data_IF_759104564721
#
_entry.id   IF_759104564721
#
_cell.length_a   1.000
_cell.length_b   1.000
_cell.length_c   1.000
_cell.angle_alpha   90.00
_cell.angle_beta   90.00
_cell.angle_gamma   90.00
#
_symmetry.space_group_name_H-M   'P 1'
#
loop_
_entity.id
_entity.type
_entity.pdbx_description
1 polymer ?
#
# COMPACT_ATOMS: atom_id res chain seq x y z
N UNK A 1 58.92 3.95 -10.02
CA UNK A 1 57.87 2.85 -10.74
C UNK A 1 56.85 2.62 -9.92
N UNK A 2 56.03 3.16 -10.08
CA UNK A 2 55.07 2.85 -8.99
C UNK A 2 53.71 2.33 -9.78
N UNK A 3 53.29 0.82 -9.80
CA UNK A 3 52.43 0.34 -9.60
C UNK A 3 51.21 0.42 -9.11
N UNK A 4 50.53 1.03 -10.39
CA UNK A 4 49.26 1.63 -9.63
C UNK A 4 48.29 -0.16 -9.69
N UNK A 5 47.39 -0.05 -8.59
CA UNK A 5 46.86 -1.25 -8.18
C UNK A 5 45.44 -1.22 -9.04
N UNK A 6 45.79 -1.97 -9.46
CA UNK A 6 44.08 -2.48 -10.59
C UNK A 6 42.80 -1.90 -10.12
N UNK A 7 42.13 -1.09 -11.09
CA UNK A 7 41.02 -0.42 -11.29
C UNK A 7 40.07 -1.58 -12.03
N UNK A 8 40.23 -2.93 -11.84
CA UNK A 8 39.52 -3.93 -12.48
C UNK A 8 38.68 -4.64 -11.60
N UNK A 9 38.54 -4.42 -10.47
CA UNK A 9 37.81 -4.77 -9.61
C UNK A 9 36.02 -4.81 -9.78
N UNK A 10 35.36 -3.81 -10.21
CA UNK A 10 34.13 -3.20 -10.16
C UNK A 10 33.20 -3.30 -11.13
N UNK A 11 33.76 -4.49 -12.00
CA UNK A 11 32.89 -4.86 -13.28
C UNK A 11 31.80 -5.60 -12.33
N UNK A 12 31.04 -4.82 -11.39
CA UNK A 12 30.15 -5.58 -10.53
C UNK A 12 29.04 -5.63 -11.44
N UNK A 13 28.38 -6.96 -11.64
CA UNK A 13 27.02 -7.30 -12.18
C UNK A 13 25.75 -6.65 -11.45
N UNK A 14 25.69 -5.49 -11.66
CA UNK A 14 24.52 -4.46 -10.73
C UNK A 14 23.64 -5.51 -11.06
N UNK A 15 22.52 -6.39 -9.67
CA UNK A 15 21.32 -6.96 -9.68
C UNK A 15 20.23 -6.23 -10.02
N UNK A 16 19.91 -7.45 -10.83
CA UNK A 16 18.87 -6.87 -11.63
C UNK A 16 17.57 -7.47 -10.60
N UNK A 17 17.53 -6.69 -10.00
CA UNK A 17 15.97 -6.65 -8.57
C UNK A 17 14.31 -6.61 -9.56
N UNK A 18 13.48 -6.84 -9.32
CA UNK A 18 12.30 -6.74 -9.62
C UNK A 18 11.45 -6.09 -8.66
N UNK A 19 10.91 -5.37 -8.41
CA UNK A 19 9.53 -5.12 -7.92
C UNK A 19 8.79 -5.25 -8.03
N UNK A 20 7.45 -6.17 -6.54
CA UNK A 20 6.35 -6.53 -7.24
C UNK A 20 5.40 -6.03 -6.07
N UNK A 21 4.08 -5.98 -6.93
CA UNK A 21 2.65 -5.91 -5.64
C UNK A 21 2.51 -7.02 -5.87
N UNK A 22 2.30 -7.42 -4.57
CA UNK A 22 1.83 -8.91 -3.96
C UNK A 22 0.37 -8.82 -3.10
N UNK A 23 -0.87 -9.15 -3.75
CA UNK A 23 -1.82 -9.23 -2.99
C UNK A 23 -2.30 -10.36 -1.50
N UNK A 24 -2.25 -10.38 -1.09
CA UNK A 24 -2.10 -11.43 0.31
C UNK A 24 -2.99 -11.59 1.42
N UNK A 25 -3.30 -12.81 1.83
CA UNK A 25 -4.64 -13.22 2.66
C UNK A 25 -3.50 -14.39 3.19
N UNK A 26 -3.47 -14.08 4.53
CA UNK A 26 -3.17 -15.59 5.37
C UNK A 26 -4.30 -15.49 7.03
N UNK A 27 -4.43 -16.67 7.49
CA UNK A 27 -5.49 -16.87 8.62
C UNK A 27 -4.08 -16.02 10.05
N UNK A 28 -5.32 -15.77 11.40
CA UNK A 28 -4.55 -15.37 12.56
C UNK A 28 -3.92 -13.35 12.50
N UNK A 29 -4.47 -13.08 11.78
CA UNK A 29 -4.48 -11.85 11.26
C UNK A 29 -5.49 -10.66 11.78
N UNK A 30 -4.94 -9.89 12.75
CA UNK A 30 -6.44 -8.97 13.00
C UNK A 30 -6.91 -7.92 11.78
N UNK A 31 -5.61 -7.31 11.41
CA UNK A 31 -5.77 -6.43 10.15
C UNK A 31 -6.68 -6.94 8.91
N UNK A 32 -6.44 -8.20 8.86
CA UNK A 32 -7.56 -9.02 7.64
C UNK A 32 -8.74 -8.94 8.39
N UNK A 33 -8.73 -9.12 9.53
CA UNK A 33 -10.31 -9.62 9.71
C UNK A 33 -11.04 -8.31 10.21
N UNK A 34 -10.42 -7.43 10.59
CA UNK A 34 -11.20 -5.81 10.98
C UNK A 34 -11.36 -5.27 9.63
N UNK A 35 -10.34 -5.14 8.81
CA UNK A 35 -10.87 -4.44 7.68
C UNK A 35 -11.64 -5.60 6.73
N UNK A 36 -11.91 -7.05 6.47
CA UNK A 36 -13.28 -7.77 6.36
C UNK A 36 -14.40 -7.16 6.73
N UNK A 37 -15.34 -6.83 7.99
CA UNK A 37 -15.68 -6.68 8.37
C UNK A 37 -16.31 -4.87 8.39
N UNK A 38 -15.50 -3.99 8.00
CA UNK A 38 -16.06 -2.75 7.84
C UNK A 38 -15.57 -2.12 6.61
N UNK A 39 -15.62 -0.79 6.06
CA UNK A 39 -15.71 0.59 5.17
C UNK A 39 -14.44 0.94 4.71
N UNK A 40 -13.33 0.43 5.85
CA UNK A 40 -12.24 1.33 6.03
C UNK A 40 -11.11 0.48 6.34
N UNK A 41 -10.08 0.95 5.40
CA UNK A 41 -8.87 0.68 5.78
C UNK A 41 -8.04 0.59 6.06
N UNK A 42 -6.34 0.26 6.54
CA UNK A 42 -5.05 0.54 7.40
C UNK A 42 -4.14 0.58 6.52
N UNK A 43 -3.43 1.19 6.65
CA UNK A 43 -1.98 1.33 6.18
C UNK A 43 -0.84 1.20 7.56
N UNK A 44 -0.06 0.00 7.56
CA UNK A 44 1.27 -0.39 8.10
C UNK A 44 2.23 0.17 7.90
N UNK A 45 2.44 1.24 9.06
CA UNK A 45 3.94 2.11 8.68
C UNK A 45 5.08 1.00 9.23
N UNK A 46 4.98 0.92 10.04
CA UNK A 46 5.99 0.35 10.99
C UNK A 46 5.41 -0.63 11.98
N UNK A 47 6.67 -1.71 12.22
CA UNK A 47 6.04 -2.94 12.79
C UNK A 47 7.23 -3.21 13.89
N UNK A 48 7.15 -3.56 14.99
CA UNK A 48 8.64 -3.95 15.50
C UNK A 48 8.16 -4.97 16.58
N UNK A 49 8.76 -5.72 16.76
CA UNK A 49 8.64 -7.33 17.71
C UNK A 49 9.85 -6.31 18.91
N UNK A 50 8.82 -6.97 20.13
CA UNK A 50 9.34 -6.24 21.50
C UNK A 50 10.11 -7.68 21.87
N UNK A 51 10.89 -7.12 22.99
CA UNK A 51 11.67 -8.19 23.91
C UNK A 51 10.28 -9.16 24.65
N UNK A 52 9.38 -8.48 24.65
CA UNK A 52 8.38 -9.00 25.49
C UNK A 52 7.76 -10.40 25.02
N UNK A 53 8.29 -10.36 23.39
CA UNK A 53 7.64 -11.04 22.30
C UNK A 53 6.36 -10.45 21.42
N UNK A 54 5.63 -9.67 22.21
CA UNK A 54 4.65 -8.76 21.70
C UNK A 54 5.18 -7.59 20.62
N UNK A 55 4.42 -7.88 19.45
CA UNK A 55 4.44 -6.85 18.61
C UNK A 55 3.96 -5.60 18.49
N UNK A 56 4.71 -4.18 18.44
CA UNK A 56 4.23 -3.34 18.31
C UNK A 56 4.19 -2.36 16.76
N UNK A 57 3.23 -1.87 16.62
CA UNK A 57 2.57 -0.97 15.35
C UNK A 57 1.73 0.22 14.81
N UNK A 58 2.55 0.78 14.35
CA UNK A 58 1.98 2.26 14.25
C UNK A 58 0.97 2.06 12.96
N UNK A 59 0.25 2.10 13.14
CA UNK A 59 -1.27 2.21 12.02
C UNK A 59 -1.25 3.30 11.61
N UNK A 60 -2.33 4.03 10.13
CA UNK A 60 -3.10 4.88 9.61
C UNK A 60 -4.41 4.26 9.35
N UNK A 61 -5.31 4.39 9.93
CA UNK A 61 -7.03 3.84 9.86
C UNK A 61 -7.77 4.84 8.64
N UNK A 62 -7.98 4.63 7.39
CA UNK A 62 -8.94 5.37 6.84
C UNK A 62 -9.93 5.28 6.28
N UNK A 63 -10.70 5.99 5.95
CA UNK A 63 -12.10 5.70 5.26
C UNK A 63 -13.06 6.78 4.59
N UNK A 64 -14.10 6.42 3.97
CA UNK A 64 -14.77 7.97 3.38
C UNK A 64 -15.53 8.51 4.41
N UNK A 65 -15.70 7.79 5.61
CA UNK A 65 -16.60 8.96 6.54
C UNK A 65 -15.91 8.84 8.01
N UNK A 66 -15.80 9.27 9.22
CA UNK A 66 -15.89 9.13 10.70
C UNK A 66 -16.27 8.09 11.16
N UNK A 67 -17.55 7.56 10.34
CA UNK A 67 -18.15 6.68 11.18
C UNK A 67 -17.67 4.89 10.73
N UNK A 68 -17.15 4.90 9.40
CA UNK A 68 -16.31 3.87 9.08
C UNK A 68 -14.93 3.88 9.86
N UNK A 69 -14.41 4.60 10.28
CA UNK A 69 -13.22 4.81 10.56
C UNK A 69 -13.42 4.16 12.17
N UNK A 70 -14.39 5.03 13.26
CA UNK A 70 -14.50 4.69 14.40
C UNK A 70 -14.78 3.20 14.20
N UNK A 71 -15.92 2.41 13.21
CA UNK A 71 -16.45 1.26 13.18
C UNK A 71 -15.31 0.33 13.03
N UNK A 72 -14.11 0.29 12.46
CA UNK A 72 -12.81 0.08 12.10
C UNK A 72 -11.77 -0.20 13.32
N UNK A 73 -11.70 0.97 14.34
CA UNK A 73 -11.07 1.26 15.43
C UNK A 73 -11.71 0.30 16.64
N UNK A 74 -13.08 0.22 16.51
CA UNK A 74 -13.42 -0.78 17.45
C UNK A 74 -13.83 -2.11 17.35
N UNK A 75 -13.35 -2.81 16.16
CA UNK A 75 -13.54 -3.74 15.51
C UNK A 75 -11.83 -3.95 15.77
N UNK A 76 -11.12 -3.02 16.14
CA UNK A 76 -9.72 -3.33 15.94
C UNK A 76 -9.61 -3.40 17.86
N UNK A 77 -10.34 -3.09 18.45
CA UNK A 77 -10.28 -3.51 19.97
C UNK A 77 -10.74 -4.78 20.92
N UNK A 78 -11.96 -4.86 19.94
CA UNK A 78 -12.75 -5.86 19.96
C UNK A 78 -11.94 -7.33 19.91
N UNK A 79 -11.21 -7.02 18.59
CA UNK A 79 -10.76 -8.48 18.05
C UNK A 79 -9.72 -9.34 19.35
N UNK A 80 -9.87 -10.38 19.55
CA UNK A 80 -9.09 -11.31 20.23
C UNK A 80 -7.32 -11.50 19.99
N UNK A 81 -7.25 -10.76 18.81
CA UNK A 81 -5.83 -10.94 17.97
C UNK A 81 -5.26 -9.49 18.83
N UNK A 82 -5.54 -8.63 19.44
CA UNK A 82 -4.87 -7.85 19.32
C UNK A 82 -5.10 -7.29 21.42
N UNK A 83 -3.98 -6.74 21.73
CA UNK A 83 -3.72 -6.99 22.86
C UNK A 83 -3.91 -5.15 23.56
N UNK A 84 -3.37 -4.47 22.66
CA UNK A 84 -3.66 -2.64 23.38
C UNK A 84 -3.96 -2.00 21.89
N UNK A 85 -4.74 -1.13 21.82
CA UNK A 85 -5.26 0.08 20.73
C UNK A 85 -4.87 1.55 21.49
N UNK A 86 -4.26 1.93 21.02
CA UNK A 86 -3.96 3.80 21.22
C UNK A 86 -4.22 4.53 20.35
N UNK A 87 -4.92 5.88 20.35
CA UNK A 87 -5.25 6.75 19.19
C UNK A 87 -3.67 7.68 19.67
N UNK A 88 -3.28 7.83 18.45
CA UNK A 88 -2.13 8.60 18.83
C UNK A 88 -2.72 9.90 18.30
N UNK A 89 -2.10 11.12 18.84
CA UNK A 89 -2.51 12.86 18.78
C UNK A 89 -1.61 13.46 17.83
N UNK A 90 -2.25 13.76 17.10
CA UNK A 90 -1.82 14.26 15.10
C UNK A 90 0.00 15.28 16.23
N UNK A 91 0.49 15.17 15.86
CA UNK A 91 1.88 16.26 15.75
C UNK A 91 1.32 17.31 15.10
N UNK A 92 1.18 18.54 15.42
CA UNK A 92 1.04 19.60 14.32
C UNK A 92 2.05 20.29 13.60
N UNK A 93 3.05 19.38 13.93
CA UNK A 93 4.24 20.15 13.33
C UNK A 93 4.66 19.30 12.19
N UNK A 94 5.22 19.75 11.18
CA UNK A 94 5.77 19.66 9.57
C UNK A 94 5.83 18.18 9.42
N UNK A 95 5.09 17.56 9.38
CA UNK A 95 5.24 16.13 8.71
C UNK A 95 4.60 16.31 7.54
N UNK A 96 5.50 16.31 6.08
CA UNK A 96 5.06 16.09 4.51
C UNK A 96 4.53 14.29 5.27
N UNK A 97 3.18 14.23 5.22
CA UNK A 97 2.84 12.47 5.07
C UNK A 97 2.54 12.55 3.06
N UNK A 98 2.64 11.60 2.25
CA UNK A 98 2.17 11.37 1.88
C UNK A 98 0.68 11.34 1.47
N UNK A 99 -0.03 11.86 -0.07
CA UNK A 99 -1.65 11.33 0.56
C UNK A 99 -1.88 10.55 0.93
N UNK A 100 -2.65 10.11 1.83
CA UNK A 100 -3.79 9.07 2.96
C UNK A 100 -4.48 8.66 1.66
N UNK A 101 -5.10 7.45 1.58
CA UNK A 101 -6.19 7.15 0.86
C UNK A 101 -7.46 7.15 1.86
N UNK A 102 -8.57 7.80 1.13
CA UNK A 102 -9.89 8.37 1.99
C UNK A 102 -10.17 10.18 2.18
N UNK A 103 -11.28 9.88 2.97
CA UNK A 103 -11.38 11.65 2.91
C UNK A 103 -10.90 11.67 4.74
N UNK A 104 -11.13 10.68 6.08
CA UNK A 104 -10.97 10.86 7.26
C UNK A 104 -9.70 9.87 7.30
N UNK A 105 -8.81 10.14 8.45
CA UNK A 105 -7.85 9.33 9.18
C UNK A 105 -7.69 9.72 10.14
N UNK A 106 -7.11 8.68 11.19
CA UNK A 106 -6.91 8.36 12.08
C UNK A 106 -5.79 7.60 12.39
N UNK A 107 -4.57 8.16 13.92
CA UNK A 107 -3.17 7.12 13.62
C UNK A 107 -3.30 6.22 14.81
N UNK A 108 -2.89 5.10 14.85
CA UNK A 108 -3.15 4.27 15.44
C UNK A 108 -1.72 3.40 16.39
N UNK A 109 -1.38 3.48 17.72
CA UNK A 109 -0.72 2.31 18.03
C UNK A 109 -1.17 1.06 18.66
N UNK A 110 -0.47 0.12 17.94
CA UNK A 110 -1.50 -1.40 18.00
C UNK A 110 -0.62 -2.07 18.72
N UNK A 111 -0.35 -2.81 20.14
CA UNK A 111 0.02 -4.13 20.26
C UNK A 111 -0.66 -5.17 19.95
N UNK A 112 -0.15 -6.08 20.02
CA UNK A 112 -0.38 -7.44 19.41
C UNK A 112 0.20 -9.06 19.52
N UNK A 113 -0.28 -10.02 19.77
CA UNK A 113 0.31 -11.19 19.71
C UNK A 113 0.47 -11.47 18.51
N UNK A 114 1.97 -12.09 17.61
CA UNK A 114 2.20 -12.28 16.53
C UNK A 114 1.77 -13.93 16.40
N UNK A 115 0.68 -14.30 15.58
CA UNK A 115 0.05 -15.52 15.70
C UNK A 115 0.55 -16.44 14.38
N UNK A 116 0.57 -15.30 13.35
CA UNK A 116 1.22 -15.75 11.94
C UNK A 116 1.86 -14.13 11.63
N UNK A 117 3.43 -14.18 11.41
CA UNK A 117 3.52 -13.31 10.88
C UNK A 117 4.63 -13.07 9.06
N UNK A 118 3.75 -13.21 8.22
CA UNK A 118 3.88 -13.18 6.96
C UNK A 118 5.43 -12.43 6.30
N UNK A 119 5.56 -11.35 7.27
CA UNK A 119 6.69 -10.56 7.03
C UNK A 119 7.83 -10.64 7.06
N UNK A 120 7.82 -12.18 8.31
CA UNK A 120 9.19 -13.34 8.41
C UNK A 120 9.26 -13.86 7.34
N UNK A 121 7.81 -14.07 6.71
CA UNK A 121 8.33 -15.10 5.61
C UNK A 121 8.46 -15.06 4.30
N UNK A 122 8.41 -13.59 3.96
CA UNK A 122 8.77 -12.89 3.33
C UNK A 122 9.84 -12.90 3.31
N UNK A 123 10.13 -11.69 4.24
CA UNK A 123 11.91 -11.33 4.41
C UNK A 123 13.61 -12.53 4.35
N UNK A 124 12.51 -14.16 4.84
CA UNK A 124 12.77 -15.06 4.99
C UNK A 124 13.32 -15.72 3.02
N UNK A 125 12.63 -15.41 2.68
CA UNK A 125 12.75 -16.18 0.91
C UNK A 125 13.22 -14.88 0.27
N UNK A 126 14.03 -13.50 0.89
CA UNK A 126 14.54 -12.52 0.23
C UNK A 126 13.65 -11.47 -0.75
N UNK A 127 11.95 -11.64 -0.36
CA UNK A 127 11.79 -10.18 -0.48
C UNK A 127 11.38 -8.94 0.61
N UNK A 128 11.54 -7.56 0.38
CA UNK A 128 12.06 -6.57 1.16
C UNK A 128 10.98 -6.09 1.15
N UNK A 129 10.14 -5.15 2.07
CA UNK A 129 9.43 -4.45 1.49
C UNK A 129 10.19 -3.36 1.44
N UNK A 130 9.13 -2.28 0.54
CA UNK A 130 9.97 -1.10 0.09
C UNK A 130 8.85 -0.09 0.24
N UNK A 131 7.77 -0.07 0.78
CA UNK A 131 6.74 0.70 1.11
C UNK A 131 5.62 0.26 2.02
N UNK A 132 5.53 1.29 2.99
CA UNK A 132 4.08 0.74 4.34
C UNK A 132 3.05 -0.25 3.23
N UNK A 133 2.24 -0.91 3.90
CA UNK A 133 1.50 -2.04 3.65
C UNK A 133 0.36 -1.57 3.86
N UNK A 134 -0.65 -1.61 2.67
CA UNK A 134 -2.20 -1.18 2.43
C UNK A 134 -2.77 -2.17 2.73
N UNK A 135 -3.86 -2.39 3.65
CA UNK A 135 -4.72 -3.26 3.89
C UNK A 135 -6.32 -2.92 3.53
N UNK A 136 -6.75 -3.41 3.23
CA UNK A 136 -8.42 -3.15 2.66
C UNK A 136 -9.17 -4.50 2.32
N UNK A 137 -10.16 -4.90 2.84
CA UNK A 137 -11.58 -5.56 2.22
C UNK A 137 -10.93 -7.34 2.78
N UNK A 138 -9.93 -7.44 3.83
CA UNK A 138 -9.81 -8.36 4.54
C UNK A 138 -8.62 -9.37 3.49
N UNK A 139 -7.77 -7.88 2.82
CA UNK A 139 -6.42 -8.00 2.06
C UNK A 139 -5.00 -7.32 2.32
N UNK A 140 -4.41 -8.18 2.37
CA UNK A 140 -3.23 -6.82 2.53
C UNK A 140 -2.05 -6.57 0.86
N UNK A 141 -1.99 -5.30 0.75
CA UNK A 141 -1.35 -5.43 -0.60
C UNK A 141 0.06 -4.74 0.01
N UNK A 142 1.02 -5.81 -0.52
CA UNK A 142 2.73 -5.54 -0.38
C UNK A 142 3.29 -4.87 -1.20
N UNK A 143 4.40 -3.56 -1.23
CA UNK A 143 5.54 -3.70 -2.16
C UNK A 143 6.09 -4.00 -1.96
N UNK A 144 6.97 -4.87 -2.59
CA UNK A 144 8.32 -5.56 -2.25
C UNK A 144 9.39 -5.46 -3.70
N UNK A 145 10.24 -5.34 -2.77
CA UNK A 145 11.85 -5.77 -3.56
C UNK A 145 12.32 -6.81 -3.53
N UNK A 146 12.84 -7.51 -4.63
CA UNK A 146 13.46 -8.69 -4.79
C UNK A 146 14.86 -9.15 -5.66
N UNK A 147 16.09 -9.62 -5.21
CA UNK A 147 17.22 -9.72 -5.93
C UNK A 147 17.30 -10.31 -7.53
N UNK A 148 16.08 -10.96 -7.36
CA UNK A 148 15.77 -12.47 -8.55
C UNK A 148 14.95 -12.19 -9.67
N UNK A 149 14.51 -11.90 -10.88
CA UNK A 149 14.31 -11.51 -11.95
C UNK A 149 13.43 -12.69 -12.84
N UNK A 150 14.19 -14.21 -12.32
CA UNK A 150 13.34 -15.37 -12.64
C UNK A 150 12.17 -15.84 -12.38
N UNK A 151 11.41 -16.08 -12.57
CA UNK A 151 9.85 -16.07 -13.03
C UNK A 151 9.57 -17.96 -11.87
N UNK A 152 10.37 -18.60 -12.39
CA UNK A 152 10.24 -19.95 -12.03
C UNK A 152 10.56 -19.74 -10.23
N UNK A 153 11.95 -18.96 -10.27
CA UNK A 153 12.54 -19.21 -8.68
C UNK A 153 11.93 -18.41 -8.19
N UNK A 154 11.10 -17.23 -8.16
CA UNK A 154 10.10 -16.39 -7.52
C UNK A 154 9.34 -17.33 -7.29
N UNK A 155 8.39 -17.93 -8.21
CA UNK A 155 7.48 -18.82 -7.99
C UNK A 155 7.59 -19.71 -6.76
N UNK A 156 9.04 -20.53 -6.80
CA UNK A 156 8.99 -21.44 -5.94
C UNK A 156 9.02 -21.05 -4.37
N UNK A 157 9.56 -19.50 -4.25
CA UNK A 157 9.99 -18.67 -3.25
C UNK A 157 8.63 -18.44 -2.63
N UNK A 158 7.49 -18.26 -3.32
CA UNK A 158 5.94 -17.59 -3.29
C UNK A 158 5.40 -18.71 -2.59
N UNK A 159 5.71 -20.02 -3.45
CA UNK A 159 5.09 -21.29 -2.63
C UNK A 159 5.46 -22.08 -1.77
N UNK A 160 6.65 -21.69 -1.04
CA UNK A 160 7.17 -22.00 0.39
C UNK A 160 6.37 -21.17 1.67
N UNK A 161 6.09 -19.92 1.32
CA UNK A 161 5.59 -19.16 1.87
C UNK A 161 4.14 -19.25 2.26
N UNK A 162 3.40 -19.52 0.72
CA UNK A 162 1.69 -19.88 1.05
C UNK A 162 1.88 -21.74 1.64
N UNK A 163 2.55 -22.34 1.85
CA UNK A 163 2.88 -23.69 2.19
C UNK A 163 3.22 -23.65 3.65
N UNK A 164 3.96 -22.13 4.26
CA UNK A 164 4.22 -22.46 5.18
C UNK A 164 3.48 -22.13 6.42
N UNK A 165 2.86 -20.63 5.89
CA UNK A 165 1.88 -19.79 6.44
C UNK A 165 0.79 -19.84 5.86
N UNK A 166 0.49 -20.84 5.16
CA UNK A 166 -1.08 -21.17 5.02
C UNK A 166 -1.65 -19.71 4.25
N UNK A 167 -0.94 -18.80 3.69
CA UNK A 167 -1.10 -17.67 3.10
C UNK A 167 -1.44 -18.19 1.94
N UNK A 168 -2.63 -17.35 0.90
CA UNK A 168 -2.84 -17.02 -0.36
C UNK A 168 -1.70 -15.79 -0.82
N UNK A 169 -1.20 -15.62 -1.72
CA UNK A 169 -0.35 -14.68 -2.60
C UNK A 169 -0.55 -15.00 -3.91
N UNK A 170 -1.15 -13.71 -4.47
CA UNK A 170 -1.24 -13.31 -5.87
C UNK A 170 -0.55 -12.23 -6.45
N UNK A 171 0.73 -12.42 -7.07
CA UNK A 171 1.39 -11.10 -7.95
C UNK A 171 0.66 -10.55 -9.16
N UNK A 172 0.17 -9.37 -8.42
CA UNK A 172 -1.08 -8.29 -9.10
C UNK A 172 -0.03 -7.59 -10.01
N UNK A 173 1.33 -6.79 -9.82
CA UNK A 173 2.18 -6.12 -11.12
C UNK A 173 3.31 -6.71 -10.88
N UNK A 174 4.67 -6.45 -11.57
CA UNK A 174 5.77 -6.88 -11.57
C UNK A 174 6.28 -5.51 -12.31
N UNK A 175 7.55 -5.10 -11.81
CA UNK A 175 8.08 -3.72 -12.69
C UNK A 175 9.71 -3.77 -12.53
N UNK A 176 10.00 -4.31 -13.99
CA UNK A 176 11.10 -3.77 -13.95
C UNK A 176 12.19 -2.62 -14.13
N UNK A 177 13.38 -2.54 -13.70
CA UNK A 177 13.99 -1.88 -14.29
C UNK A 177 13.77 -0.64 -14.90
N UNK A 178 12.82 -0.72 -16.33
CA UNK A 178 12.86 -0.07 -17.11
C UNK A 178 12.10 0.78 -17.03
N UNK A 179 10.86 1.06 -16.34
CA UNK A 179 9.68 1.69 -16.67
C UNK A 179 9.70 2.93 -15.48
N UNK A 180 9.91 3.70 -16.32
CA UNK A 180 9.94 5.17 -15.40
C UNK A 180 8.72 5.66 -14.82
N UNK A 181 7.96 4.96 -15.29
CA UNK A 181 6.19 5.15 -14.65
C UNK A 181 5.69 4.29 -13.04
N UNK A 182 6.47 3.98 -12.54
CA UNK A 182 7.11 3.73 -11.18
C UNK A 182 5.73 4.18 -10.00
N UNK A 183 6.16 5.55 -10.06
CA UNK A 183 4.96 7.04 -9.18
C UNK A 183 3.75 6.88 -9.71
N UNK A 184 3.34 6.42 -10.65
CA UNK A 184 1.55 6.91 -10.99
C UNK A 184 0.97 5.46 -10.61
N UNK A 185 1.30 4.79 -10.51
CA UNK A 185 0.58 3.46 -9.49
C UNK A 185 0.74 3.60 -8.35
N UNK A 186 1.43 4.19 -7.61
CA UNK A 186 1.69 4.09 -6.56
C UNK A 186 0.54 5.49 -5.60
N UNK A 187 0.60 6.71 -6.31
CA UNK A 187 0.00 7.78 -6.11
C UNK A 187 -2.06 7.09 -6.35
N UNK A 188 -1.96 6.41 -7.27
CA UNK A 188 -3.58 5.44 -7.81
C UNK A 188 -4.26 4.96 -6.12
N UNK A 189 -3.09 4.21 -5.19
CA UNK A 189 -3.41 3.48 -4.29
C UNK A 189 -3.40 4.53 -2.91
N UNK A 190 -3.42 5.45 -3.03
CA UNK A 190 -3.55 6.81 -2.44
C UNK A 190 -5.34 7.46 -2.54
N UNK A 191 -6.21 6.74 -3.53
CA UNK A 191 -7.54 7.42 -3.88
C UNK A 191 -7.69 6.60 -2.73
N UNK A 192 -9.08 7.25 -2.61
CA UNK A 192 -10.48 6.40 -1.70
C UNK A 192 -11.04 5.78 -3.14
N UNK A 193 -11.90 4.66 -2.41
CA UNK A 193 -12.06 3.74 -3.66
C UNK A 193 -13.33 4.61 -4.63
N UNK A 194 -13.57 5.02 -3.90
CA UNK A 194 -14.76 6.36 -4.83
C UNK A 194 -13.58 7.04 -5.50
N UNK A 195 -13.17 7.54 -5.04
CA UNK A 195 -12.32 8.60 -6.08
C UNK A 195 -11.58 7.71 -7.11
N UNK A 196 -11.16 6.24 -7.00
CA UNK A 196 -10.42 5.59 -7.59
C UNK A 196 -11.18 4.95 -8.53
N UNK A 197 -12.98 4.18 -8.46
CA UNK A 197 -13.62 4.16 -9.10
C UNK A 197 -13.57 5.59 -10.54
N UNK A 198 -14.27 6.67 -9.99
CA UNK A 198 -14.31 7.72 -11.15
C UNK A 198 -13.20 7.93 -11.41
N UNK A 199 -12.04 8.06 -10.79
CA UNK A 199 -10.61 8.10 -11.60
C UNK A 199 -10.49 7.09 -13.00
N UNK A 200 -10.37 5.86 -12.75
CA UNK A 200 -10.61 4.50 -13.97
C UNK A 200 -12.08 4.87 -14.67
N UNK A 201 -12.96 5.31 -14.53
CA UNK A 201 -14.27 5.19 -15.31
C UNK A 201 -13.58 6.69 -16.30
N UNK A 202 -12.88 7.32 -15.66
CA UNK A 202 -12.50 8.66 -16.54
C UNK A 202 -11.33 8.43 -17.28
N UNK A 203 -10.51 7.65 -17.23
CA UNK A 203 -9.79 6.99 -18.12
C UNK A 203 -10.05 5.77 -19.16
N UNK A 204 -10.78 5.08 -18.81
CA UNK A 204 -11.54 3.82 -19.46
C UNK A 204 -12.28 5.06 -20.53
N UNK A 205 -12.90 6.27 -20.45
CA UNK A 205 -13.66 6.54 -21.13
C UNK A 205 -12.80 8.12 -22.17
N UNK A 206 -11.43 7.99 -22.01
CA UNK A 206 -10.73 9.20 -22.54
C UNK A 206 -11.15 10.48 -22.19
N UNK A 207 -11.61 10.61 -20.65
CA UNK A 207 -12.39 11.99 -20.45
C UNK A 207 -10.14 12.77 -20.40
N UNK A 208 -9.33 12.38 -20.14
CA UNK A 208 -8.15 13.28 -19.94
C UNK A 208 -7.25 12.81 -21.28
N UNK A 209 -8.13 12.53 -22.20
CA UNK A 209 -7.48 12.74 -24.04
C UNK A 209 -7.27 13.99 -24.54
N UNK A 210 -6.86 14.31 -25.66
CA UNK A 210 -6.63 15.79 -26.19
C UNK A 210 -7.15 15.41 -27.99
N UNK A 211 -7.77 15.53 -28.54
CA UNK A 211 -9.24 16.13 -28.04
C UNK A 211 -9.50 15.22 -27.03
N UNK A 212 -10.66 15.39 -26.16
CA UNK A 212 -11.76 14.62 -25.01
C UNK A 212 -12.44 14.09 -25.56
N UNK A 213 -12.70 12.84 -25.26
CA UNK A 213 -13.89 12.19 -26.06
C UNK A 213 -14.84 11.79 -25.72
N UNK A 214 -15.16 12.03 -24.46
CA UNK A 214 -15.99 12.69 -23.56
C UNK A 214 -16.59 14.05 -22.66
N UNK A 215 -18.03 13.95 -22.72
CA UNK A 215 -18.29 15.28 -21.36
C UNK A 215 -17.93 14.98 -20.02
N UNK A 216 -17.96 15.99 -19.14
CA UNK A 216 -18.43 15.74 -17.78
C UNK A 216 -19.66 15.66 -17.67
N UNK A 217 -20.11 16.34 -18.32
CA UNK A 217 -21.90 15.52 -18.11
C UNK A 217 -22.31 14.11 -18.37
N UNK A 218 -21.70 13.64 -19.47
CA UNK A 218 -21.76 12.48 -19.85
C UNK A 218 -21.29 11.08 -18.53
N UNK A 219 -19.83 11.82 -18.66
CA UNK A 219 -18.84 10.75 -17.32
C UNK A 219 -19.71 10.81 -15.68
N UNK A 220 -21.00 12.03 -15.90
CA UNK A 220 -21.54 11.89 -14.48
C UNK A 220 -22.76 11.13 -14.49
N UNK A 221 -23.08 11.50 -15.32
CA UNK A 221 -24.18 10.30 -16.15
C UNK A 221 -24.01 8.68 -15.93
N UNK A 222 -22.71 8.73 -16.58
CA UNK A 222 -22.32 6.59 -16.24
C UNK A 222 -22.30 7.08 -15.32
N UNK A 223 -21.06 7.30 -14.19
CA UNK A 223 -20.85 7.36 -12.72
C UNK A 223 -22.37 7.73 -11.79
N UNK A 224 -23.38 7.41 -12.02
CA UNK A 224 -24.87 8.16 -11.59
C UNK A 224 -24.58 9.17 -10.57
N UNK A 225 -23.77 9.99 -10.84
CA UNK A 225 -23.60 11.46 -9.77
C UNK A 225 -24.36 12.51 -10.69
N UNK A 226 -24.34 13.17 -9.97
CA UNK A 226 -24.80 14.66 -10.17
C UNK A 226 -23.10 15.57 -10.69
N UNK A 227 -22.55 16.02 -11.57
CA UNK A 227 -22.02 16.69 -11.95
C UNK A 227 -21.14 17.50 -10.87
N UNK A 228 -21.35 18.04 -10.21
CA UNK A 228 -20.87 18.61 -9.30
C UNK A 228 -19.83 17.71 -7.99
N UNK A 229 -20.84 16.77 -8.14
CA UNK A 229 -20.12 15.15 -7.22
C UNK A 229 -19.05 14.58 -7.67
N UNK A 230 -18.96 14.48 -9.30
CA UNK A 230 -18.47 13.96 -9.86
C UNK A 230 -17.03 14.36 -9.95
N UNK A 231 -16.96 16.12 -10.15
CA UNK A 231 -15.50 16.71 -10.49
C UNK A 231 -14.99 17.28 -9.00
N UNK A 232 -16.07 17.33 -8.04
CA UNK A 232 -15.26 16.99 -6.35
C UNK A 232 -14.28 15.68 -6.80
N UNK A 233 -14.78 14.35 -6.34
CA UNK A 233 -14.24 13.46 -6.80
C UNK A 233 -13.02 13.20 -7.67
N UNK A 234 -13.35 13.91 -8.75
CA UNK A 234 -12.13 14.05 -9.82
C UNK A 234 -10.89 15.10 -9.29
N UNK A 235 -11.28 15.91 -9.14
CA UNK A 235 -10.66 17.28 -8.36
C UNK A 235 -9.53 16.34 -7.07
N UNK A 236 -10.29 16.05 -5.76
CA UNK A 236 -9.44 15.22 -4.86
C UNK A 236 -8.49 14.03 -5.34
N UNK A 237 -8.77 13.22 -6.92
CA UNK A 237 -7.68 12.49 -7.08
C UNK A 237 -6.91 13.12 -8.07
N UNK A 238 -7.08 13.66 -8.44
CA UNK A 238 -6.37 14.39 -9.45
C UNK A 238 -5.06 15.27 -8.14
N UNK A 239 -5.60 16.11 -7.10
CA UNK A 239 -4.61 16.52 -6.40
C UNK A 239 -3.65 15.51 -5.72
N UNK A 240 -4.14 14.02 -5.02
CA UNK A 240 -3.08 13.54 -4.82
C UNK A 240 -2.47 12.58 -5.67
N UNK A 241 -2.77 12.90 -7.14
CA UNK A 241 -2.02 12.28 -8.15
C UNK A 241 -0.90 13.03 -8.84
N UNK A 242 -0.73 14.49 -8.81
CA UNK A 242 -0.59 15.39 -9.00
C UNK A 242 0.51 16.24 -8.15
N UNK A 243 -0.01 16.30 -7.03
CA UNK A 243 0.97 17.21 -6.04
C UNK A 243 2.21 16.86 -5.99
N UNK A 244 3.13 17.83 -6.65
CA UNK A 244 4.41 17.83 -6.57
C UNK A 244 5.33 17.89 -5.17
N UNK A 245 4.40 17.98 -4.38
CA UNK A 245 5.37 17.54 -2.42
C UNK A 245 5.64 16.54 -2.64
N UNK A 246 4.93 15.51 -3.20
CA UNK A 246 5.54 14.14 -2.91
C UNK A 246 6.35 14.16 -3.28
N UNK A 247 7.31 14.38 -3.78
CA UNK A 247 8.82 13.75 -4.65
C UNK A 247 9.83 14.40 -3.50
N UNK A 248 10.03 14.65 -2.15
CA UNK A 248 10.96 14.27 -1.23
C UNK A 248 11.68 13.16 -1.05
N UNK A 249 12.16 13.03 -1.84
CA UNK A 249 13.01 11.56 -2.20
C UNK A 249 14.15 12.62 -3.02
N UNK A 250 14.78 13.67 -2.42
CA UNK A 250 15.95 14.13 -2.62
C UNK A 250 16.50 15.01 -1.06
N UNK A 251 17.30 14.42 -0.80
CA UNK A 251 18.20 14.67 0.19
C UNK A 251 19.14 13.39 1.13
#
# INVERSE_FOLDING_TARGET
MDSDPDASAFEGHVPRGARLTLEVWHPDCWTLETTEKTDAGLIAHTVFNAADGKVKGHFTVYGDSFESVDALIEATRESELTSSVAEMQRRYEFEHRGPTPGNTTKELFVEYEPRNTISDGLVSQGFLQDAPVRIRDGLEYWSVFVDETDRDALNERLEAIRTEYGAEISVTKIYSHESRSADIPRRVDTLSERQREIYELACEHDYYAWPREITTRELADQAGLAKTTLLEHLRKAEAKLLNPDDDVDSL
#
